data_IF_233702058731
#
_entry.id   IF_233702058731
#
_cell.length_a   1.000
_cell.length_b   1.000
_cell.length_c   1.000
_cell.angle_alpha   90.00
_cell.angle_beta   90.00
_cell.angle_gamma   90.00
#
_symmetry.space_group_name_H-M   'P 1'
#
loop_
_entity.id
_entity.type
_entity.pdbx_description
1 polymer ?
#
# COMPACT_ATOMS: atom_id res chain seq x y z
N UNK A 1 -7.50 -5.89 -30.20
CA UNK A 1 -8.34 -4.86 -31.27
C UNK A 1 -8.45 -3.91 -30.50
N UNK A 2 -8.33 -2.86 -31.96
CA UNK A 2 -8.06 -1.51 -31.07
C UNK A 2 -9.33 -0.73 -32.06
N UNK A 3 -9.79 0.16 -31.18
CA UNK A 3 -11.07 1.24 -31.40
C UNK A 3 -11.10 2.18 -31.01
N UNK A 4 -12.03 3.11 -31.49
CA UNK A 4 -12.15 4.55 -31.46
C UNK A 4 -13.72 4.71 -30.56
N UNK A 5 -13.53 5.19 -29.43
CA UNK A 5 -15.20 5.65 -28.97
C UNK A 5 -14.49 7.18 -28.41
N UNK A 6 -15.62 8.12 -29.20
CA UNK A 6 -15.65 9.38 -28.38
C UNK A 6 -14.38 10.03 -28.87
N UNK A 7 -13.72 9.68 -29.80
CA UNK A 7 -11.92 10.71 -30.62
C UNK A 7 -11.24 9.45 -29.25
N UNK A 8 -11.27 9.18 -28.71
CA UNK A 8 -10.22 7.86 -27.98
C UNK A 8 -10.07 6.66 -28.16
N UNK A 9 -8.39 6.39 -29.23
CA UNK A 9 -8.42 5.13 -29.09
C UNK A 9 -8.44 4.31 -28.17
N UNK A 10 -9.36 3.05 -27.77
CA UNK A 10 -9.41 2.20 -26.81
C UNK A 10 -8.66 1.03 -27.30
N UNK A 11 -8.08 0.44 -26.76
CA UNK A 11 -7.03 -1.13 -26.79
C UNK A 11 -7.49 -1.89 -25.71
N UNK A 12 -7.88 -3.18 -26.70
CA UNK A 12 -8.91 -4.18 -26.06
C UNK A 12 -7.97 -5.56 -26.61
N UNK A 13 -7.42 -6.41 -25.30
CA UNK A 13 -6.63 -7.67 -24.97
C UNK A 13 -7.80 -8.35 -24.19
N UNK A 14 -7.62 -9.40 -24.56
CA UNK A 14 -8.00 -10.81 -23.51
C UNK A 14 -7.77 -10.54 -22.64
N UNK A 15 -6.40 -10.38 -22.31
CA UNK A 15 -5.57 -10.00 -20.92
C UNK A 15 -6.02 -8.61 -20.14
N UNK A 16 -6.61 -7.68 -20.50
CA UNK A 16 -6.80 -6.32 -20.45
C UNK A 16 -8.81 -6.21 -19.95
N UNK A 17 -9.09 -7.63 -20.31
CA UNK A 17 -10.54 -8.02 -20.07
C UNK A 17 -10.37 -8.67 -18.91
N UNK A 18 -9.59 -9.73 -19.00
CA UNK A 18 -9.46 -10.51 -17.51
C UNK A 18 -8.93 -9.69 -16.33
N UNK A 19 -8.15 -8.68 -16.79
CA UNK A 19 -7.24 -8.14 -15.27
C UNK A 19 -8.73 -6.98 -15.38
N UNK A 20 -9.48 -6.29 -15.89
CA UNK A 20 -10.71 -5.27 -15.56
C UNK A 20 -11.52 -6.44 -14.77
N UNK A 21 -11.76 -7.37 -15.19
CA UNK A 21 -12.73 -8.54 -14.44
C UNK A 21 -12.44 -8.79 -13.33
N UNK A 22 -11.32 -9.16 -13.08
CA UNK A 22 -10.43 -9.43 -11.74
C UNK A 22 -10.30 -8.38 -11.13
N UNK A 23 -10.08 -6.85 -11.28
CA UNK A 23 -9.53 -5.94 -10.65
C UNK A 23 -11.78 -5.42 -9.82
N UNK A 24 -12.24 -5.85 -10.67
CA UNK A 24 -13.81 -5.33 -10.16
C UNK A 24 -14.32 -6.51 -9.67
N UNK A 25 -14.22 -7.37 -9.93
CA UNK A 25 -14.63 -8.87 -9.17
C UNK A 25 -14.36 -8.65 -7.09
N UNK A 26 -12.51 -8.27 -7.25
CA UNK A 26 -11.82 -8.18 -5.96
C UNK A 26 -12.01 -6.95 -5.41
N UNK A 27 -12.70 -5.74 -5.76
CA UNK A 27 -13.20 -4.46 -5.57
C UNK A 27 -14.56 -4.64 -5.21
N UNK A 28 -15.52 -5.51 -5.59
CA UNK A 28 -16.77 -5.70 -5.85
C UNK A 28 -17.04 -6.94 -4.43
N UNK A 29 -16.35 -7.95 -4.21
CA UNK A 29 -16.27 -8.76 -3.23
C UNK A 29 -16.18 -8.11 -1.93
N UNK A 30 -15.16 -6.95 -1.64
CA UNK A 30 -15.15 -5.97 -0.67
C UNK A 30 -16.04 -5.41 -0.32
N UNK A 31 -15.95 -4.65 -1.45
CA UNK A 31 -17.87 -3.95 -1.23
C UNK A 31 -19.10 -4.33 -0.42
N UNK A 32 -19.19 -5.50 -1.37
CA UNK A 32 -19.98 -6.54 -0.59
C UNK A 32 -20.35 -6.91 0.47
N UNK A 33 -18.77 -7.39 1.28
CA UNK A 33 -18.42 -7.80 2.25
C UNK A 33 -18.72 -6.96 3.50
N UNK A 34 -18.35 -5.22 3.21
CA UNK A 34 -18.46 -4.56 3.73
C UNK A 34 -19.95 -4.14 4.10
N UNK A 35 -20.72 -4.22 3.31
CA UNK A 35 -22.16 -3.63 3.63
C UNK A 35 -22.70 -4.89 4.28
N UNK A 36 -22.11 -6.09 3.93
CA UNK A 36 -23.11 -7.65 5.07
C UNK A 36 -22.15 -6.93 6.14
N UNK A 37 -21.20 -6.53 6.42
CA UNK A 37 -20.87 -6.23 7.72
C UNK A 37 -21.07 -5.04 8.75
N UNK A 38 -22.01 -4.14 7.81
CA UNK A 38 -22.80 -3.36 8.51
C UNK A 38 -24.07 -3.46 8.61
N UNK A 39 -24.88 -3.66 7.75
CA UNK A 39 -26.18 -4.47 7.89
C UNK A 39 -25.99 -5.48 9.48
N UNK A 40 -25.03 -6.47 8.94
CA UNK A 40 -24.70 -7.39 10.12
C UNK A 40 -24.78 -6.42 11.46
N UNK A 41 -24.12 -5.73 11.62
CA UNK A 41 -23.94 -4.33 12.88
C UNK A 41 -25.22 -4.05 12.97
N UNK A 42 -26.01 -3.52 12.56
CA UNK A 42 -27.17 -2.40 12.22
C UNK A 42 -27.93 -3.23 12.50
N UNK A 43 -28.81 -3.95 12.21
CA UNK A 43 -29.59 -4.78 12.26
C UNK A 43 -29.36 -5.81 13.80
N UNK A 44 -28.27 -5.76 14.50
CA UNK A 44 -27.47 -6.99 15.17
C UNK A 44 -28.91 -6.76 17.19
N UNK A 45 -29.28 -8.04 16.97
CA UNK A 45 -29.97 -8.13 18.24
C UNK A 45 -29.38 -9.20 19.25
N UNK A 46 -29.07 -8.35 20.25
CA UNK A 46 -28.16 -8.64 21.54
C UNK A 46 -28.69 -10.38 22.20
N UNK A 47 -28.39 -10.95 22.46
CA UNK A 47 -28.34 -12.30 23.06
C UNK A 47 -27.66 -13.24 24.16
N UNK A 48 -28.02 -13.24 24.76
CA UNK A 48 -26.85 -14.11 26.00
C UNK A 48 -26.83 -15.39 24.76
N UNK A 49 -25.09 -15.60 25.35
CA UNK A 49 -24.49 -16.95 24.84
C UNK A 49 -23.29 -17.64 25.92
N UNK A 50 -23.38 -18.87 25.66
CA UNK A 50 -22.27 -19.53 26.53
C UNK A 50 -21.27 -19.67 25.47
N UNK A 51 -20.19 -19.55 26.00
CA UNK A 51 -18.62 -19.95 25.26
C UNK A 51 -18.47 -21.17 25.79
N UNK A 52 -18.31 -21.88 24.37
CA UNK A 52 -17.78 -23.35 24.42
C UNK A 52 -16.26 -23.17 24.27
N UNK A 53 -15.67 -22.72 23.57
CA UNK A 53 -14.29 -23.05 23.55
C UNK A 53 -13.19 -21.69 22.74
N UNK A 54 -12.09 -21.54 23.15
CA UNK A 54 -11.71 -20.28 21.91
C UNK A 54 -10.08 -21.12 21.26
N UNK A 55 -10.26 -20.95 20.19
CA UNK A 55 -9.04 -21.27 19.20
C UNK A 55 -7.89 -20.00 18.80
N UNK A 56 -6.78 -20.14 18.68
CA UNK A 56 -6.18 -19.48 18.17
C UNK A 56 -5.00 -20.60 16.97
N UNK A 57 -5.86 -20.48 15.51
CA UNK A 57 -4.96 -21.41 14.51
C UNK A 57 -3.87 -20.94 13.88
N UNK A 58 -2.75 -21.14 13.61
CA UNK A 58 -1.56 -21.29 13.11
C UNK A 58 -2.22 -20.90 11.47
N UNK A 59 -1.69 -20.05 10.56
CA UNK A 59 -1.28 -20.41 9.30
C UNK A 59 -0.20 -21.77 8.55
N UNK A 60 -0.60 -22.51 8.35
CA UNK A 60 0.74 -23.33 7.77
C UNK A 60 1.22 -22.50 6.01
N UNK A 61 2.56 -21.76 6.07
CA UNK A 61 3.08 -21.42 4.83
C UNK A 61 4.38 -20.63 5.04
N UNK A 62 5.03 -20.18 4.25
CA UNK A 62 5.95 -19.38 4.29
C UNK A 62 6.08 -17.59 4.83
N UNK A 63 4.19 -17.67 5.32
CA UNK A 63 4.18 -16.12 6.00
C UNK A 63 3.35 -16.70 6.77
N UNK A 64 3.49 -16.58 7.81
CA UNK A 64 2.81 -17.39 9.19
C UNK A 64 1.63 -15.94 9.58
N UNK A 65 0.64 -16.84 10.00
CA UNK A 65 -0.70 -15.76 10.22
C UNK A 65 -1.46 -16.59 11.26
N UNK A 66 -1.89 -15.54 12.42
CA UNK A 66 -3.55 -16.40 13.22
C UNK A 66 -4.37 -16.05 13.11
N UNK A 67 -5.42 -16.57 13.07
CA UNK A 67 -6.82 -16.07 13.18
C UNK A 67 -7.37 -16.87 14.35
N UNK A 68 -8.28 -16.10 15.21
CA UNK A 68 -9.29 -16.22 16.10
C UNK A 68 -10.34 -16.55 16.16
N UNK A 69 -10.75 -17.53 16.87
CA UNK A 69 -12.20 -18.43 16.50
C UNK A 69 -12.93 -18.40 17.92
N UNK A 70 -14.03 -18.11 18.02
CA UNK A 70 -14.54 -18.33 19.53
C UNK A 70 -15.64 -19.32 19.17
N UNK A 71 -16.09 -20.48 19.72
CA UNK A 71 -17.28 -20.96 19.62
C UNK A 71 -18.31 -20.50 21.10
N UNK A 72 -18.91 -20.60 20.09
CA UNK A 72 -20.67 -20.10 20.96
C UNK A 72 -21.69 -20.62 20.91
N UNK A 73 -22.40 -20.51 22.19
CA UNK A 73 -23.97 -21.19 21.91
C UNK A 73 -25.02 -20.33 22.35
N UNK A 74 -25.95 -20.11 21.31
CA UNK A 74 -27.01 -19.10 22.19
C UNK A 74 -28.43 -19.83 21.60
N UNK A 75 -29.16 -19.35 22.22
CA UNK A 75 -30.83 -19.79 21.84
C UNK A 75 -31.20 -18.12 20.57
N UNK A 76 -31.88 -18.30 19.51
CA UNK A 76 -32.81 -17.24 19.26
C UNK A 76 -34.08 -17.86 18.36
N UNK A 77 -35.34 -17.26 18.57
CA UNK A 77 -36.31 -17.96 18.36
C UNK A 77 -37.13 -19.23 18.80
N UNK A 78 -36.40 -19.72 19.71
CA UNK A 78 -36.92 -21.03 20.51
C UNK A 78 -35.66 -21.92 19.99
N UNK A 79 -34.88 -21.61 19.20
CA UNK A 79 -34.14 -22.82 18.67
C UNK A 79 -31.96 -22.17 18.95
N UNK A 80 -31.79 -23.61 19.10
CA UNK A 80 -30.14 -23.21 19.68
C UNK A 80 -29.75 -23.37 18.56
N UNK A 81 -28.19 -22.34 18.29
CA UNK A 81 -27.66 -22.10 17.62
C UNK A 81 -25.65 -21.93 17.69
N UNK A 82 -24.87 -22.01 17.17
CA UNK A 82 -23.74 -22.08 17.03
C UNK A 82 -22.76 -21.36 16.25
N UNK A 83 -21.98 -20.71 16.67
CA UNK A 83 -21.57 -19.89 16.12
C UNK A 83 -19.71 -19.83 16.38
N UNK A 84 -18.86 -19.44 15.63
CA UNK A 84 -17.50 -19.43 15.82
C UNK A 84 -16.92 -18.17 15.75
N UNK A 85 -18.05 -17.11 15.20
CA UNK A 85 -17.45 -15.61 14.40
C UNK A 85 -16.92 -14.87 15.97
N UNK A 86 -16.33 -13.70 15.80
CA UNK A 86 -16.25 -12.74 16.68
C UNK A 86 -16.19 -11.47 16.38
N UNK A 87 -16.50 -11.23 14.92
CA UNK A 87 -16.41 -10.39 14.10
C UNK A 87 -17.18 -10.83 13.10
N UNK A 88 -18.43 -9.52 12.92
CA UNK A 88 -19.63 -10.01 11.97
C UNK A 88 -18.92 -10.19 10.46
N UNK A 89 -19.66 -10.54 9.14
CA UNK A 89 -19.72 -11.04 7.99
C UNK A 89 -18.26 -12.30 7.59
N UNK A 90 -17.70 -12.07 6.41
CA UNK A 90 -17.48 -13.50 6.02
C UNK A 90 -16.08 -13.11 5.97
N UNK A 91 -15.19 -12.04 6.23
CA UNK A 91 -13.80 -11.83 6.02
C UNK A 91 -13.23 -11.66 7.93
N UNK A 92 -12.35 -12.98 8.32
CA UNK A 92 -11.99 -12.63 9.47
C UNK A 92 -10.33 -12.21 9.54
N UNK A 93 -10.47 -11.02 10.66
CA UNK A 93 -9.63 -10.59 10.68
C UNK A 93 -7.98 -11.33 11.05
N UNK A 94 -6.83 -11.06 10.18
CA UNK A 94 -5.78 -11.99 10.10
C UNK A 94 -4.98 -11.21 11.15
N UNK A 95 -4.25 -11.44 12.08
CA UNK A 95 -3.18 -10.91 12.90
C UNK A 95 -1.60 -11.81 12.57
N UNK A 96 -0.46 -10.74 12.97
CA UNK A 96 0.59 -11.19 12.09
C UNK A 96 1.64 -11.53 13.23
N UNK A 97 1.11 -11.06 14.38
CA UNK A 97 1.85 -11.17 16.35
C UNK A 97 0.64 -11.75 16.64
N UNK A 98 1.27 -13.15 17.50
CA UNK A 98 0.12 -13.66 17.80
C UNK A 98 -0.62 -12.96 19.43
N UNK A 99 0.46 -12.13 20.15
CA UNK A 99 -0.30 -11.12 21.24
C UNK A 99 -1.33 -10.37 20.89
N UNK A 100 -1.27 -9.96 19.36
CA UNK A 100 -2.61 -9.21 18.82
C UNK A 100 -3.45 -10.08 19.14
N UNK A 101 -3.65 -11.55 18.49
CA UNK A 101 -4.67 -12.20 18.87
C UNK A 101 -5.21 -12.72 19.90
N UNK A 102 -4.09 -13.16 21.11
CA UNK A 102 -4.29 -13.79 22.56
C UNK A 102 -5.16 -12.17 22.65
N UNK A 103 -4.93 -10.75 22.34
CA UNK A 103 -5.47 -9.67 23.52
C UNK A 103 -7.36 -10.10 22.68
N UNK A 104 -7.43 -10.49 21.73
CA UNK A 104 -9.11 -10.92 20.83
C UNK A 104 -9.68 -11.98 22.01
N UNK A 105 -9.14 -12.96 22.24
CA UNK A 105 -10.01 -14.17 22.75
C UNK A 105 -9.74 -13.76 24.38
N UNK A 106 -8.78 -12.91 24.90
CA UNK A 106 -8.54 -12.55 26.61
C UNK A 106 -9.80 -12.70 27.32
N UNK A 107 -10.70 -12.01 26.68
CA UNK A 107 -11.99 -11.42 27.44
C UNK A 107 -13.20 -12.47 27.36
N UNK A 108 -12.82 -13.92 26.73
CA UNK A 108 -14.20 -15.00 26.29
C UNK A 108 -13.46 -16.44 26.89
N UNK A 109 -13.65 -16.85 28.15
CA UNK A 109 -13.27 -17.87 28.87
C UNK A 109 -14.38 -18.77 29.18
N UNK A 110 -14.19 -19.71 28.19
CA UNK A 110 -14.77 -20.86 28.35
C UNK A 110 -15.54 -21.30 29.67
N UNK A 111 -16.74 -21.59 29.17
CA UNK A 111 -18.22 -21.61 30.28
C UNK A 111 -18.71 -20.41 30.70
N UNK A 112 -18.34 -19.61 30.25
CA UNK A 112 -18.55 -17.92 30.72
C UNK A 112 -19.60 -17.34 29.83
N UNK A 113 -20.39 -16.63 30.64
CA UNK A 113 -21.48 -15.69 29.52
C UNK A 113 -21.29 -14.86 29.02
N UNK A 114 -21.26 -14.39 27.69
CA UNK A 114 -20.99 -13.06 27.41
C UNK A 114 -22.37 -12.90 25.98
N UNK A 115 -22.18 -11.34 25.60
CA UNK A 115 -22.74 -10.96 24.75
C UNK A 115 -22.70 -11.40 23.35
N UNK A 116 -23.65 -11.79 22.46
CA UNK A 116 -23.57 -12.10 21.35
C UNK A 116 -24.54 -11.43 20.43
N UNK A 117 -24.13 -11.26 19.33
CA UNK A 117 -25.05 -10.18 18.33
C UNK A 117 -25.25 -10.99 17.32
N UNK A 118 -26.98 -11.51 16.94
CA UNK A 118 -27.39 -12.28 16.28
C UNK A 118 -28.16 -11.36 15.02
N UNK A 119 -27.90 -11.41 13.76
CA UNK A 119 -28.56 -11.10 12.63
C UNK A 119 -29.73 -11.70 12.09
N UNK A 120 -31.01 -11.00 11.93
CA UNK A 120 -31.99 -11.79 11.84
C UNK A 120 -32.46 -12.63 10.37
N UNK A 121 -31.65 -12.03 9.82
CA UNK A 121 -31.36 -12.47 8.51
C UNK A 121 -30.44 -13.82 8.12
N UNK A 122 -29.90 -13.81 9.27
CA UNK A 122 -28.41 -14.61 9.39
C UNK A 122 -28.27 -15.35 10.51
N UNK A 123 -29.59 -15.71 11.48
CA UNK A 123 -29.33 -16.27 12.76
C UNK A 123 -27.94 -17.39 13.02
N UNK A 124 -27.53 -18.52 12.02
CA UNK A 124 -25.97 -19.11 12.17
C UNK A 124 -25.40 -18.17 12.46
N UNK A 125 -24.94 -16.86 11.70
CA UNK A 125 -24.07 -16.14 11.89
C UNK A 125 -23.70 -14.95 13.05
N UNK A 126 -23.91 -15.18 14.25
CA UNK A 126 -23.54 -14.43 15.38
C UNK A 126 -22.62 -13.75 16.31
N UNK A 127 -22.13 -13.06 16.27
CA UNK A 127 -20.85 -12.61 16.19
C UNK A 127 -21.02 -11.82 17.84
N UNK A 128 -19.56 -11.49 18.57
CA UNK A 128 -19.43 -11.03 19.87
C UNK A 128 -18.91 -9.62 20.09
N UNK A 129 -18.48 -9.33 18.84
CA UNK A 129 -18.35 -7.55 18.56
C UNK A 129 -18.92 -7.11 17.80
N UNK A 130 -19.44 -6.24 17.96
CA UNK A 130 -20.48 -5.32 16.98
C UNK A 130 -19.81 -4.15 16.76
N UNK A 131 -18.78 -4.35 15.86
CA UNK A 131 -17.90 -3.34 14.96
C UNK A 131 -17.25 -4.22 13.83
N UNK A 132 -17.34 -3.00 13.08
CA UNK A 132 -17.00 -3.04 11.27
C UNK A 132 -15.48 -3.94 11.31
N UNK A 133 -14.98 -4.08 10.45
CA UNK A 133 -13.38 -4.33 10.76
C UNK A 133 -13.02 -3.73 9.42
N UNK A 134 -11.82 -3.50 9.23
CA UNK A 134 -11.38 -2.80 7.98
C UNK A 134 -10.97 -3.35 6.93
N UNK A 135 -10.79 -5.20 7.02
CA UNK A 135 -10.33 -5.98 6.14
C UNK A 135 -10.96 -5.58 4.67
N UNK A 136 -12.23 -5.53 4.71
CA UNK A 136 -12.73 -5.40 3.11
C UNK A 136 -11.87 -4.37 2.50
N UNK A 137 -11.64 -3.17 2.39
CA UNK A 137 -10.93 -2.09 2.51
C UNK A 137 -9.79 -2.36 1.72
N UNK A 138 -9.04 -3.17 1.99
CA UNK A 138 -7.63 -3.72 1.07
C UNK A 138 -8.01 -4.43 0.15
N UNK A 139 -9.46 -5.12 -0.44
CA UNK A 139 -9.80 -6.08 -1.22
C UNK A 139 -10.59 -4.69 -2.58
N UNK A 140 -11.09 -3.75 -1.71
CA UNK A 140 -11.64 -2.65 -2.30
C UNK A 140 -10.18 -1.57 -3.51
N UNK A 141 -9.60 -1.09 -2.44
CA UNK A 141 -8.08 -0.96 -2.69
C UNK A 141 -7.01 -1.32 -3.45
N UNK A 142 -7.38 -2.94 -3.20
CA UNK A 142 -6.47 -3.61 -4.58
C UNK A 142 -6.90 -3.71 -5.94
N UNK A 143 -8.70 -4.18 -5.70
CA UNK A 143 -9.42 -4.30 -7.14
C UNK A 143 -9.54 -2.94 -7.45
N UNK A 144 -9.70 -2.13 -7.08
CA UNK A 144 -9.98 -0.61 -7.81
C UNK A 144 -8.34 -0.19 -8.89
N UNK A 145 -7.64 0.04 -7.59
CA UNK A 145 -6.53 0.46 -8.07
C UNK A 145 -5.92 -0.75 -9.47
N UNK A 146 -6.29 -1.81 -9.34
CA UNK A 146 -5.84 -2.64 -10.80
C UNK A 146 -6.60 -2.37 -12.00
N UNK A 147 -8.06 -2.55 -11.27
CA UNK A 147 -8.85 -1.97 -12.78
C UNK A 147 -9.01 -0.27 -13.20
N UNK A 148 -8.20 0.50 -11.89
CA UNK A 148 -8.28 1.92 -12.78
C UNK A 148 -6.19 1.63 -13.66
N UNK A 149 -5.62 1.18 -12.97
CA UNK A 149 -4.14 1.26 -13.90
C UNK A 149 -4.63 0.49 -15.31
N UNK A 150 -5.42 -1.18 -15.22
CA UNK A 150 -5.80 -1.22 -16.26
C UNK A 150 -6.24 -0.52 -17.55
N UNK A 151 -7.59 0.32 -17.00
CA UNK A 151 -8.26 1.27 -17.86
C UNK A 151 -6.97 1.90 -18.50
N UNK A 152 -6.33 3.27 -17.20
CA UNK A 152 -5.35 3.95 -18.38
C UNK A 152 -4.80 3.41 -19.11
N UNK A 153 -3.86 2.18 -19.14
CA UNK A 153 -3.38 1.28 -20.09
C UNK A 153 -3.83 1.07 -20.94
N UNK A 154 -5.25 0.97 -20.95
CA UNK A 154 -6.36 0.30 -22.32
C UNK A 154 -6.56 1.47 -23.32
N UNK A 155 -6.47 2.80 -22.52
CA UNK A 155 -7.05 4.42 -23.14
C UNK A 155 -5.58 4.70 -23.89
N UNK A 156 -4.59 4.27 -22.99
CA UNK A 156 -3.22 5.16 -22.98
C UNK A 156 -2.36 5.23 -24.63
N UNK A 157 -1.84 6.03 -25.01
CA UNK A 157 -1.48 5.90 -25.86
C UNK A 157 0.19 4.94 -26.26
N UNK A 158 0.02 4.05 -27.32
CA UNK A 158 0.92 2.80 -27.80
C UNK A 158 2.56 3.03 -27.97
N UNK A 159 2.95 4.60 -28.33
CA UNK A 159 4.39 4.30 -28.35
C UNK A 159 4.61 5.73 -27.81
N UNK A 160 4.06 6.27 -26.51
CA UNK A 160 4.65 7.08 -25.54
C UNK A 160 5.57 7.24 -25.27
N UNK A 161 6.79 8.70 -26.20
CA UNK A 161 8.22 8.41 -25.54
C UNK A 161 8.84 7.24 -26.00
N UNK A 162 8.79 6.99 -27.45
CA UNK A 162 9.46 6.39 -28.17
C UNK A 162 10.04 6.99 -29.57
N UNK A 163 9.01 7.76 -30.57
CA UNK A 163 9.08 8.63 -31.43
C UNK A 163 9.22 10.22 -31.28
N UNK A 164 9.81 10.24 -29.84
CA UNK A 164 10.11 11.77 -29.43
C UNK A 164 11.83 12.23 -29.88
N UNK A 165 11.42 12.89 -31.25
CA UNK A 165 12.79 13.62 -31.40
C UNK A 165 12.98 14.99 -30.75
N UNK A 166 14.27 14.46 -30.23
CA UNK A 166 15.03 15.66 -29.67
C UNK A 166 15.73 16.64 -30.33
N UNK A 167 15.41 17.46 -30.85
CA UNK A 167 16.03 18.66 -31.69
C UNK A 167 17.37 18.67 -30.65
N UNK A 168 18.41 18.34 -31.26
CA UNK A 168 19.94 18.91 -30.85
C UNK A 168 20.50 19.80 -31.00
N UNK A 169 19.93 20.41 -32.25
CA UNK A 169 20.45 21.45 -32.41
C UNK A 169 19.05 22.84 -32.28
N UNK A 170 18.88 23.06 -30.66
CA UNK A 170 18.55 24.21 -29.85
C UNK A 170 19.32 25.28 -29.74
N UNK A 171 19.74 26.25 -30.58
CA UNK A 171 20.44 27.11 -30.29
C UNK A 171 20.72 27.97 -28.63
N UNK A 172 19.70 27.53 -28.09
CA UNK A 172 19.88 28.11 -26.87
C UNK A 172 19.63 26.92 -25.95
N UNK A 173 20.43 26.20 -25.19
CA UNK A 173 19.98 25.65 -23.73
C UNK A 173 19.29 26.70 -23.16
N UNK A 174 17.78 26.10 -22.82
CA UNK A 174 17.03 26.82 -21.86
C UNK A 174 17.05 26.92 -20.20
N UNK A 175 17.95 28.26 -20.25
CA UNK A 175 18.70 28.39 -18.66
C UNK A 175 17.88 28.85 -17.51
N UNK A 176 16.78 28.65 -17.91
CA UNK A 176 15.72 28.39 -16.70
C UNK A 176 15.57 27.58 -16.00
N UNK A 177 16.11 26.42 -16.50
CA UNK A 177 16.20 24.86 -15.29
C UNK A 177 17.65 24.63 -14.61
N UNK A 178 18.28 25.92 -14.98
CA UNK A 178 19.78 25.89 -14.44
C UNK A 178 19.35 26.10 -12.60
N UNK A 179 18.73 26.69 -12.54
CA UNK A 179 18.02 26.74 -10.81
C UNK A 179 17.18 25.89 -10.46
N UNK A 180 17.15 25.66 -9.10
CA UNK A 180 16.10 25.03 -8.23
C UNK A 180 15.93 25.57 -7.13
N UNK A 181 14.84 26.49 -7.10
CA UNK A 181 15.11 26.78 -5.31
C UNK A 181 16.56 27.93 -5.05
N UNK A 182 16.94 28.22 -6.19
CA UNK A 182 18.50 29.00 -5.85
C UNK A 182 19.99 28.30 -5.86
N UNK A 183 19.22 27.38 -5.90
CA UNK A 183 20.82 26.19 -5.73
C UNK A 183 21.22 25.43 -6.79
N UNK A 184 22.09 25.26 -7.68
CA UNK A 184 22.70 24.58 -8.92
C UNK A 184 21.92 23.23 -8.98
N UNK A 185 21.28 23.29 -9.87
CA UNK A 185 20.81 21.64 -10.69
C UNK A 185 21.19 20.92 -10.79
N UNK A 186 22.98 21.05 -10.76
CA UNK A 186 23.59 19.67 -10.69
C UNK A 186 24.35 19.38 -9.38
N UNK A 187 24.48 20.56 -8.63
CA UNK A 187 24.55 20.28 -6.98
C UNK A 187 23.21 19.42 -6.10
N UNK A 188 21.97 20.01 -6.77
CA UNK A 188 20.72 18.84 -6.19
C UNK A 188 20.68 17.62 -6.27
N UNK A 189 21.35 17.03 -7.72
CA UNK A 189 20.97 15.75 -8.75
C UNK A 189 22.70 15.49 -7.62
N UNK A 190 23.69 15.63 -7.33
CA UNK A 190 24.98 14.75 -6.73
C UNK A 190 24.40 14.53 -5.20
N UNK A 191 24.02 15.35 -5.04
CA UNK A 191 23.75 15.38 -3.22
C UNK A 191 22.78 14.65 -3.01
N UNK A 192 21.45 14.15 -3.75
CA UNK A 192 20.31 13.45 -4.03
C UNK A 192 20.67 12.02 -3.97
N UNK A 193 21.51 12.22 -5.35
CA UNK A 193 22.21 10.62 -5.96
C UNK A 193 23.13 10.08 -4.56
N UNK A 194 23.69 10.91 -3.57
CA UNK A 194 24.91 10.42 -2.63
C UNK A 194 23.93 10.07 -1.29
N UNK A 195 22.64 10.97 -0.96
CA UNK A 195 21.76 10.91 0.05
C UNK A 195 21.33 8.88 -0.31
N UNK A 196 20.62 9.09 -1.53
CA UNK A 196 19.90 7.44 -1.88
C UNK A 196 21.01 6.51 -1.99
N UNK A 197 22.10 6.54 -2.16
CA UNK A 197 23.65 5.46 -2.01
C UNK A 197 23.57 5.46 -0.19
N UNK A 198 24.06 6.59 0.13
CA UNK A 198 24.41 6.15 1.52
C UNK A 198 23.70 6.13 2.88
N UNK A 199 22.45 6.21 2.69
CA UNK A 199 21.61 6.03 3.68
C UNK A 199 21.41 4.83 3.92
N UNK A 200 20.85 3.88 2.72
CA UNK A 200 20.67 2.33 3.28
C UNK A 200 21.70 1.66 3.78
N UNK A 201 22.77 2.06 3.45
CA UNK A 201 24.34 1.52 3.82
C UNK A 201 23.85 1.62 5.52
N UNK A 202 24.20 3.35 5.96
CA UNK A 202 23.99 3.60 7.10
C UNK A 202 22.80 3.15 8.18
N UNK A 203 21.49 2.45 7.47
CA UNK A 203 20.78 1.56 8.27
C UNK A 203 21.08 0.23 7.90
N UNK A 204 21.33 -0.13 7.06
CA UNK A 204 21.84 -1.45 7.36
C UNK A 204 23.24 -1.99 8.23
N UNK A 205 24.24 -0.89 8.50
CA UNK A 205 24.83 -1.09 9.50
C UNK A 205 24.40 -0.60 10.90
N UNK A 206 23.45 0.20 10.78
CA UNK A 206 22.79 0.43 12.23
C UNK A 206 21.80 -1.00 12.45
N UNK A 207 21.08 -1.24 11.89
CA UNK A 207 20.02 -2.93 12.09
C UNK A 207 21.65 -4.33 12.10
N UNK A 208 22.79 -3.97 11.90
CA UNK A 208 23.63 -5.36 12.29
C UNK A 208 24.27 -4.52 12.67
N UNK A 209 24.28 -3.71 14.02
CA UNK A 209 25.17 -2.82 15.33
C UNK A 209 23.56 -3.31 16.00
N UNK A 210 22.43 -3.24 16.07
CA UNK A 210 20.93 -3.46 16.80
C UNK A 210 21.46 -4.71 17.03
N UNK A 211 21.40 -6.08 16.02
CA UNK A 211 21.26 -6.84 16.30
C UNK A 211 22.43 -7.43 16.83
N UNK A 212 23.57 -7.44 16.60
CA UNK A 212 24.88 -7.58 17.75
C UNK A 212 25.01 -7.10 19.17
N UNK A 213 24.50 -6.21 19.56
CA UNK A 213 24.47 -5.61 20.70
C UNK A 213 23.29 -6.36 21.18
N UNK A 214 21.67 -6.62 20.64
CA UNK A 214 20.90 -7.66 21.51
C UNK A 214 21.68 -8.80 22.04
N UNK A 215 22.59 -9.69 21.44
CA UNK A 215 22.53 -10.96 21.20
C UNK A 215 23.54 -11.05 21.82
N UNK A 216 24.39 -10.08 22.33
CA UNK A 216 25.49 -9.75 23.37
C UNK A 216 25.02 -9.22 24.89
N UNK A 217 23.43 -8.51 24.90
CA UNK A 217 23.30 -8.15 26.39
C UNK A 217 22.67 -9.23 27.35
N UNK A 218 23.46 -9.51 28.02
CA UNK A 218 23.57 -10.45 29.45
C UNK A 218 22.35 -9.85 30.59
N UNK A 219 21.13 -10.03 30.26
CA UNK A 219 20.31 -9.71 31.64
C UNK A 219 18.93 -8.42 30.93
N UNK A 220 17.83 -8.88 31.81
CA UNK A 220 16.32 -8.35 31.62
C UNK A 220 16.47 -7.30 32.17
N UNK A 221 15.39 -6.51 31.14
CA UNK A 221 15.21 -5.07 30.66
C UNK A 221 16.18 -4.43 30.16
N UNK A 222 15.98 -4.30 29.11
CA UNK A 222 16.95 -3.22 28.47
C UNK A 222 16.06 -1.88 28.57
N UNK A 223 16.26 -0.80 29.54
CA UNK A 223 16.10 0.39 29.63
C UNK A 223 17.03 1.73 28.25
N UNK A 224 15.91 1.59 26.96
CA UNK A 224 16.26 1.89 25.74
C UNK A 224 16.46 3.82 26.28
N UNK A 225 17.50 3.96 26.51
CA UNK A 225 17.71 5.77 26.38
C UNK A 225 18.62 6.05 25.06
N UNK A 226 18.28 7.34 24.44
CA UNK A 226 18.92 7.19 23.55
C UNK A 226 20.57 7.82 23.97
N UNK A 227 20.69 7.88 24.85
CA UNK A 227 22.34 7.77 25.16
C UNK A 227 23.20 6.59 24.80
N UNK A 228 22.52 5.04 25.16
CA UNK A 228 22.90 3.75 25.08
C UNK A 228 23.01 3.76 23.52
N UNK A 229 24.26 2.76 23.58
CA UNK A 229 24.56 2.23 22.41
C UNK A 229 23.43 2.04 21.49
N UNK A 230 22.68 1.11 22.11
CA UNK A 230 21.79 0.57 21.46
C UNK A 230 20.63 1.78 20.70
N UNK A 231 20.10 2.87 21.94
CA UNK A 231 19.42 4.09 21.42
C UNK A 231 20.10 4.62 20.26
N UNK A 232 21.60 4.51 20.20
CA UNK A 232 22.22 5.47 18.87
C UNK A 232 22.11 4.69 18.34
N UNK A 233 21.95 3.37 17.72
CA UNK A 233 22.02 3.06 16.66
C UNK A 233 20.54 2.68 15.88
N UNK A 234 19.31 2.37 16.53
CA UNK A 234 17.74 3.08 16.82
C UNK A 234 17.59 4.75 15.86
N UNK A 235 18.25 5.54 16.79
CA UNK A 235 18.67 6.54 16.01
C UNK A 235 19.22 6.71 14.63
N UNK A 236 20.28 6.35 14.70
CA UNK A 236 20.98 6.22 13.35
C UNK A 236 20.05 5.72 12.34
N UNK A 237 19.83 4.81 12.56
CA UNK A 237 18.58 3.98 11.37
C UNK A 237 17.37 4.94 11.17
N UNK A 238 16.91 5.41 12.13
CA UNK A 238 15.15 6.42 12.17
C UNK A 238 15.95 7.51 11.12
N UNK A 239 17.02 8.11 11.41
CA UNK A 239 17.58 9.48 10.98
C UNK A 239 18.14 8.97 9.13
N UNK A 240 18.63 7.81 8.81
CA UNK A 240 19.04 7.14 7.98
C UNK A 240 17.64 7.01 7.29
N UNK A 241 16.39 6.36 7.35
CA UNK A 241 15.19 6.02 6.48
C UNK A 241 14.41 7.75 6.26
N UNK A 242 14.85 8.66 6.95
CA UNK A 242 14.47 10.22 6.43
C UNK A 242 15.99 10.78 5.39
N UNK A 243 16.71 10.39 6.04
CA UNK A 243 17.72 11.04 4.86
C UNK A 243 17.33 10.19 3.32
N UNK A 244 17.12 9.03 3.25
CA UNK A 244 16.73 8.38 2.53
C UNK A 244 15.17 8.69 1.24
N UNK A 245 14.30 9.44 2.47
CA UNK A 245 12.68 9.53 1.89
C UNK A 245 13.37 11.15 1.25
N UNK A 246 14.09 11.85 2.09
CA UNK A 246 14.52 13.43 1.54
C UNK A 246 15.07 13.33 0.69
N UNK A 247 16.70 12.29 0.13
CA UNK A 247 17.43 12.32 -0.52
C UNK A 247 16.08 12.23 -2.40
N UNK A 248 15.32 10.79 -2.10
CA UNK A 248 14.05 10.38 -3.09
C UNK A 248 13.44 11.81 -3.08
N UNK A 249 12.65 12.50 -2.10
CA UNK A 249 12.18 13.74 -2.26
C UNK A 249 13.27 14.89 -3.42
N UNK A 250 14.51 14.99 -3.42
CA UNK A 250 15.06 16.03 -3.85
C UNK A 250 15.24 15.61 -5.38
N UNK A 251 15.54 13.99 -5.38
CA UNK A 251 15.59 13.53 -6.64
C UNK A 251 14.19 13.60 -7.27
N UNK A 252 13.26 12.65 -6.72
CA UNK A 252 12.26 13.59 -7.62
C UNK A 252 11.91 15.16 -8.12
N UNK A 253 12.28 16.33 -7.17
CA UNK A 253 12.02 17.49 -7.67
C UNK A 253 13.20 17.59 -9.15
N UNK A 254 14.46 17.17 -8.62
CA UNK A 254 15.01 17.42 -10.09
C UNK A 254 15.46 16.21 -11.24
N UNK A 255 14.35 15.48 -11.05
CA UNK A 255 13.85 14.22 -12.15
C UNK A 255 12.56 15.14 -13.14
N UNK A 256 12.18 15.99 -12.45
CA UNK A 256 10.82 16.78 -12.91
C UNK A 256 11.10 17.76 -14.19
N UNK A 257 12.20 18.39 -13.05
CA UNK A 257 12.68 19.68 -13.68
C UNK A 257 13.53 19.27 -14.90
N UNK A 258 14.01 18.20 -15.04
CA UNK A 258 14.88 17.39 -16.15
C UNK A 258 13.75 17.36 -17.04
N UNK A 259 12.49 16.32 -16.71
CA UNK A 259 11.83 16.45 -17.48
C UNK A 259 11.29 17.53 -18.26
N UNK A 260 10.77 18.48 -17.26
CA UNK A 260 10.88 19.98 -18.12
C UNK A 260 11.32 20.30 -19.23
N UNK A 261 12.66 20.34 -19.17
CA UNK A 261 13.68 20.58 -19.74
C UNK A 261 13.90 19.93 -20.95
N UNK A 262 13.27 18.67 -20.89
CA UNK A 262 13.64 17.47 -22.11
C UNK A 262 12.40 17.90 -23.15
N UNK A 263 11.37 18.08 -22.13
CA UNK A 263 10.12 18.36 -22.93
C UNK A 263 9.68 19.37 -24.03
N UNK A 264 10.94 20.42 -23.65
CA UNK A 264 11.18 21.80 -24.21
C UNK A 264 11.79 21.80 -25.32
N UNK A 265 12.65 20.76 -25.02
CA UNK A 265 13.20 20.62 -26.72
C UNK A 265 12.54 19.86 -27.77
N UNK A 266 11.50 19.21 -27.70
CA UNK A 266 10.67 18.51 -28.49
C UNK A 266 9.73 19.53 -29.17
N UNK A 267 10.20 19.31 -30.41
CA UNK A 267 9.48 20.35 -31.79
C UNK A 267 7.98 20.70 -31.51
N UNK A 268 7.43 21.44 -32.10
CA UNK A 268 5.83 21.64 -32.03
C UNK A 268 5.66 20.43 -33.14
N UNK A 269 4.23 20.08 -33.43
CA UNK A 269 3.59 19.98 -31.89
C UNK A 269 4.11 18.92 -30.94
N UNK A 270 4.23 19.85 -29.61
CA UNK A 270 4.10 18.96 -28.46
C UNK A 270 3.44 18.13 -28.05
N UNK A 271 4.35 16.96 -27.59
CA UNK A 271 3.21 15.76 -26.62
C UNK A 271 2.55 16.08 -25.59
N UNK A 272 1.25 15.84 -25.22
CA UNK A 272 0.31 16.63 -24.36
C UNK A 272 1.61 15.59 -22.69
N UNK A 273 1.46 16.74 -21.70
CA UNK A 273 2.07 16.00 -20.44
C UNK A 273 2.00 14.64 -20.24
N UNK A 274 2.96 13.75 -19.54
CA UNK A 274 2.43 12.49 -18.71
C UNK A 274 1.89 12.56 -17.69
N UNK A 275 2.12 13.74 -16.73
CA UNK A 275 1.93 13.81 -15.36
C UNK A 275 0.55 15.10 -15.59
N UNK A 276 -0.09 15.19 -16.56
CA UNK A 276 -1.25 15.85 -16.80
C UNK A 276 -1.94 14.84 -17.81
N UNK A 277 -1.71 13.71 -18.08
CA UNK A 277 -2.65 12.96 -18.72
C UNK A 277 -2.08 11.18 -17.99
N UNK A 278 -2.51 10.52 -17.02
CA UNK A 278 -2.45 9.35 -16.32
C UNK A 278 -2.48 8.42 -17.15
N UNK A 279 -2.90 8.08 -18.20
CA UNK A 279 -3.30 7.09 -18.99
C UNK A 279 -1.95 7.02 -20.36
N UNK A 280 -1.08 7.78 -20.31
CA UNK A 280 -0.19 8.34 -20.93
C UNK A 280 1.07 7.64 -20.13
N UNK A 281 1.13 8.13 -18.71
CA UNK A 281 1.70 8.27 -17.86
C UNK A 281 1.90 6.44 -17.41
N UNK A 282 0.94 5.68 -17.30
CA UNK A 282 0.62 4.58 -17.56
C UNK A 282 1.55 3.93 -18.35
N UNK A 283 1.12 4.09 -19.40
CA UNK A 283 1.74 3.38 -20.95
C UNK A 283 3.27 3.44 -20.65
N UNK A 284 3.45 4.53 -20.72
CA UNK A 284 5.06 4.61 -20.46
C UNK A 284 5.85 4.26 -19.13
N UNK A 285 5.19 4.04 -18.11
CA UNK A 285 5.43 3.03 -17.63
C UNK A 285 5.88 1.46 -17.47
N UNK A 286 5.00 1.14 -18.08
CA UNK A 286 4.36 -0.44 -18.09
C UNK A 286 5.14 -1.05 -19.65
N UNK A 287 5.58 -0.04 -20.70
CA UNK A 287 6.10 0.02 -21.77
C UNK A 287 7.63 -0.84 -21.04
N UNK A 288 7.79 -1.61 -22.09
CA UNK A 288 8.97 -3.16 -22.13
C UNK A 288 10.17 -2.35 -23.08
N UNK A 289 9.29 -1.68 -24.14
CA UNK A 289 10.24 -1.43 -25.53
C UNK A 289 10.93 -0.32 -24.99
N UNK A 290 12.20 0.19 -25.77
CA UNK A 290 12.92 0.86 -25.91
C UNK A 290 12.61 2.04 -25.54
N UNK A 291 12.74 3.04 -24.46
CA UNK A 291 12.24 4.36 -24.27
C UNK A 291 13.27 5.20 -24.81
N UNK A 292 12.93 6.28 -25.29
CA UNK A 292 14.37 7.69 -26.42
C UNK A 292 14.25 8.01 -24.54
N UNK A 293 15.44 9.27 -24.32
CA UNK A 293 16.01 9.92 -22.81
C UNK A 293 14.43 10.55 -22.62
N UNK A 294 13.56 11.43 -23.54
CA UNK A 294 12.49 11.87 -22.41
C UNK A 294 11.80 10.61 -22.18
N UNK A 295 11.33 9.63 -22.82
CA UNK A 295 10.45 8.55 -22.61
C UNK A 295 11.46 8.06 -21.02
N UNK A 296 12.18 7.35 -21.07
CA UNK A 296 13.11 6.86 -19.87
C UNK A 296 13.26 7.76 -18.69
N UNK A 297 13.04 9.06 -19.10
CA UNK A 297 13.01 10.03 -17.99
C UNK A 297 11.72 10.16 -16.98
N UNK A 298 10.65 10.15 -18.01
CA UNK A 298 9.45 10.40 -17.78
C UNK A 298 9.08 9.02 -17.03
N UNK A 299 9.53 7.59 -17.09
CA UNK A 299 9.38 6.20 -16.35
C UNK A 299 10.45 6.59 -15.26
N UNK A 300 11.52 7.01 -15.18
CA UNK A 300 12.00 7.29 -13.98
C UNK A 300 11.52 7.78 -12.97
N UNK A 301 11.20 9.11 -13.34
CA UNK A 301 10.41 10.02 -12.60
C UNK A 301 9.25 9.75 -12.42
N UNK A 302 8.31 8.49 -13.13
CA UNK A 302 6.91 8.26 -12.35
C UNK A 302 7.30 7.17 -11.44
N UNK A 303 8.49 6.07 -11.51
CA UNK A 303 8.40 5.89 -10.01
C UNK A 303 8.96 6.16 -8.95
N UNK A 304 10.22 7.44 -8.91
CA UNK A 304 10.64 7.63 -7.90
C UNK A 304 9.08 8.54 -7.22
N UNK A 305 8.16 9.08 -7.57
CA UNK A 305 6.82 9.43 -7.06
C UNK A 305 6.29 8.53 -6.53
N UNK A 306 6.24 7.24 -7.44
CA UNK A 306 5.52 6.03 -6.94
C UNK A 306 6.09 5.65 -5.67
N UNK A 307 7.21 5.80 -5.62
CA UNK A 307 8.26 4.88 -4.30
C UNK A 307 8.01 6.24 -3.11
N UNK A 308 8.43 7.18 -3.66
CA UNK A 308 7.60 8.64 -2.49
C UNK A 308 6.25 8.19 -1.85
N UNK A 309 5.33 7.80 -2.52
CA UNK A 309 4.19 7.85 -1.90
C UNK A 309 3.51 6.59 -1.47
N UNK A 310 4.20 5.24 -1.68
CA UNK A 310 4.26 4.05 -1.29
C UNK A 310 5.54 4.20 0.35
N UNK A 311 6.17 4.88 0.20
CA UNK A 311 7.06 5.41 1.48
C UNK A 311 6.23 6.04 3.03
N UNK A 312 5.79 7.07 2.10
CA UNK A 312 4.73 7.70 3.18
C UNK A 312 3.82 6.93 3.61
N UNK A 313 3.19 6.26 2.77
CA UNK A 313 1.94 5.30 3.31
C UNK A 313 2.47 3.96 4.15
N UNK A 314 3.32 3.68 3.76
CA UNK A 314 4.23 2.90 5.11
C UNK A 314 4.60 3.28 6.42
N UNK A 315 4.77 4.52 6.45
CA UNK A 315 5.14 5.66 7.76
C UNK A 315 4.15 5.78 7.98
N UNK A 316 2.74 6.05 7.57
CA UNK A 316 1.31 6.63 8.01
C UNK A 316 1.16 5.22 8.25
N UNK A 317 0.95 4.33 7.86
CA UNK A 317 0.46 2.88 8.34
C UNK A 317 1.17 2.37 9.76
N UNK A 318 2.57 2.27 9.68
CA UNK A 318 2.91 2.23 11.26
C UNK A 318 3.07 3.23 12.31
N UNK A 319 3.07 4.52 11.65
CA UNK A 319 2.31 5.47 12.63
C UNK A 319 0.43 4.95 13.14
N UNK A 320 -0.37 4.75 12.38
CA UNK A 320 -1.17 4.08 12.86
C UNK A 320 -1.87 3.21 13.47
N UNK A 321 -1.00 1.95 13.59
CA UNK A 321 -0.98 0.53 13.72
C UNK A 321 -0.08 0.73 15.58
N UNK A 322 0.61 2.08 15.74
CA UNK A 322 1.45 1.90 16.69
C UNK A 322 0.78 2.87 18.04
N UNK A 323 -0.27 3.33 17.40
CA UNK A 323 -0.90 4.74 18.50
C UNK A 323 -2.09 3.48 18.96
#
# INVERSE_FOLDING_TARGET
MQFTLRGVAVTVTPLILLALILGLGIAGYGGYDYVQQSNAVDDAVAVETTVVGTDISRSDGRRFYYRVSVEHTYEYQGREYTSKQVFPGSTRPIYTVQSDAQRIIEPYEPNETATAYVTPDNPSGAFLKRQTIFAPFRFIGFGSLLALLTALHAIGARNPGQNTEISQTSEREPTRYNTVFGLSRDTLSRVSKRLMLFTPAVFFVSLVTIVALLLNSEGSSLQVSVTNPVGFALLAALLSVLGFVFGLTLYGIWSFTEYRRLRERIPDPRPPSPFRHPSRLVTIMYSREELNAYGRRVKLTGFVFTLIVFLISVVAFVLVTAS
#
